data_IF_267045745393
#
_entry.id   IF_267045745393
#
_cell.length_a   1.000
_cell.length_b   1.000
_cell.length_c   1.000
_cell.angle_alpha   90.00
_cell.angle_beta   90.00
_cell.angle_gamma   90.00
#
_symmetry.space_group_name_H-M   'P 1'
#
loop_
_entity.id
_entity.type
_entity.pdbx_description
1 polymer ?
#
# COMPACT_ATOMS: atom_id res chain seq x y z
N UNK A 1 -5.59 21.55 10.34
CA UNK A 1 -4.49 22.01 9.06
C UNK A 1 -5.37 22.19 7.94
N UNK A 2 -4.33 23.30 7.66
CA UNK A 2 -4.97 24.18 6.23
C UNK A 2 -4.35 23.15 5.11
N UNK A 3 -5.70 22.29 4.21
CA UNK A 3 -5.29 21.39 3.02
C UNK A 3 -4.38 22.45 1.70
N UNK A 4 -3.86 23.69 1.85
CA UNK A 4 -3.26 24.23 0.96
C UNK A 4 -1.69 23.64 0.44
N UNK A 5 -1.70 22.66 1.00
CA UNK A 5 -0.43 22.08 1.06
C UNK A 5 -0.28 20.34 0.33
N UNK A 6 -1.52 20.56 -0.55
CA UNK A 6 -1.79 19.41 -0.86
C UNK A 6 -2.36 19.70 -2.75
N UNK A 7 -1.42 18.88 -3.33
CA UNK A 7 -1.47 19.02 -4.66
C UNK A 7 -1.96 17.31 -5.13
N UNK A 8 -3.29 17.28 -6.04
CA UNK A 8 -3.14 16.42 -7.15
C UNK A 8 -2.96 16.12 -7.92
N UNK A 9 -2.58 14.66 -8.00
CA UNK A 9 -2.01 14.38 -9.81
C UNK A 9 -3.41 14.10 -10.87
N UNK A 10 -3.23 14.40 -11.81
CA UNK A 10 -4.18 14.54 -13.21
C UNK A 10 -4.08 12.63 -13.20
N UNK A 11 -5.16 11.71 -12.97
CA UNK A 11 -5.40 10.39 -13.25
C UNK A 11 -6.94 10.43 -14.51
N UNK A 12 -6.46 10.61 -15.30
CA UNK A 12 -7.88 10.72 -16.66
C UNK A 12 -7.43 9.99 -17.92
N UNK A 13 -8.32 9.44 -18.53
CA UNK A 13 -8.15 8.94 -19.85
C UNK A 13 -7.36 9.05 -20.69
N UNK A 14 -7.05 10.45 -20.52
CA UNK A 14 -5.67 11.00 -21.24
C UNK A 14 -4.09 10.66 -21.30
N UNK A 15 -4.16 10.55 -19.70
CA UNK A 15 -2.56 9.74 -19.02
C UNK A 15 -3.12 8.31 -18.94
N UNK A 16 -3.52 7.40 -19.24
CA UNK A 16 -4.37 5.78 -19.33
C UNK A 16 -4.07 6.04 -17.33
N UNK A 17 -4.81 6.91 -16.75
CA UNK A 17 -4.91 6.82 -15.29
C UNK A 17 -3.84 7.00 -14.67
N UNK A 18 -2.40 7.11 -15.02
CA UNK A 18 -1.28 6.46 -14.55
C UNK A 18 -0.67 8.50 -14.70
N UNK A 19 -0.31 8.64 -12.93
CA UNK A 19 -0.19 9.82 -12.67
C UNK A 19 1.69 9.78 -13.05
N UNK A 20 1.62 11.58 -13.84
CA UNK A 20 3.62 11.95 -14.33
C UNK A 20 4.11 12.29 -12.67
N UNK A 21 5.68 11.71 -12.69
CA UNK A 21 5.73 12.07 -11.36
C UNK A 21 6.33 13.19 -11.24
N UNK A 22 6.49 14.03 -9.97
CA UNK A 22 5.94 15.47 -10.15
C UNK A 22 7.84 15.62 -10.54
N UNK A 23 7.64 17.11 -11.24
CA UNK A 23 9.22 17.76 -11.34
C UNK A 23 9.61 18.86 -10.16
N UNK A 24 9.20 18.77 -8.79
CA UNK A 24 9.00 19.48 -7.98
C UNK A 24 9.29 17.89 -6.42
N UNK A 25 10.15 18.72 -5.15
CA UNK A 25 10.02 17.59 -4.60
C UNK A 25 8.82 17.71 -3.50
N UNK A 26 8.38 16.34 -3.30
CA UNK A 26 6.97 16.29 -2.62
C UNK A 26 7.65 15.60 -1.31
N UNK A 27 7.03 15.95 -0.29
CA UNK A 27 7.28 14.98 1.57
C UNK A 27 6.69 14.05 1.41
N UNK A 28 5.29 13.43 0.81
CA UNK A 28 4.48 12.55 0.84
C UNK A 28 3.74 12.52 -0.64
N UNK A 29 4.03 11.22 -1.42
CA UNK A 29 3.24 10.60 -2.26
C UNK A 29 1.91 9.82 -1.58
N UNK A 30 0.83 9.55 -2.03
CA UNK A 30 0.03 8.62 -1.73
C UNK A 30 -0.31 7.79 -3.10
N UNK A 31 -0.79 6.50 -3.35
CA UNK A 31 -0.46 5.77 -4.56
C UNK A 31 -1.57 4.93 -4.14
N UNK A 32 -2.37 4.32 -4.82
CA UNK A 32 -3.51 3.42 -4.59
C UNK A 32 -3.45 2.37 -5.84
N UNK A 33 -2.92 1.12 -5.88
CA UNK A 33 -2.88 0.44 -6.75
C UNK A 33 -2.71 -1.51 -6.38
N UNK A 34 -3.58 -1.67 -7.26
CA UNK A 34 -4.75 -1.30 -8.00
C UNK A 34 -5.87 -0.49 -7.65
N UNK A 35 -5.95 0.57 -8.64
CA UNK A 35 -6.44 1.88 -8.06
C UNK A 35 -8.37 1.88 -8.12
N UNK A 36 -8.75 2.35 -6.69
CA UNK A 36 -10.45 2.47 -6.72
C UNK A 36 -10.49 3.68 -7.29
N UNK A 37 -11.17 3.84 -8.44
CA UNK A 37 -12.18 3.62 -8.79
C UNK A 37 -11.80 2.88 -10.48
N UNK A 38 -10.46 3.09 -10.94
CA UNK A 38 -10.24 2.87 -12.37
C UNK A 38 -9.72 1.28 -12.59
N UNK A 39 -9.38 0.68 -11.89
CA UNK A 39 -8.96 -0.63 -11.66
C UNK A 39 -7.72 -0.40 -12.32
N UNK A 40 -6.94 0.58 -12.80
CA UNK A 40 -5.85 0.94 -13.63
C UNK A 40 -4.41 -0.15 -12.18
N UNK A 41 -3.47 -0.68 -12.81
CA UNK A 41 -2.27 -1.11 -12.05
C UNK A 41 -1.14 0.00 -12.62
N UNK A 42 0.18 -0.31 -11.79
CA UNK A 42 1.44 0.03 -12.11
C UNK A 42 2.33 -1.43 -12.30
N UNK A 43 2.64 -1.61 -13.55
CA UNK A 43 4.03 -2.28 -13.80
C UNK A 43 4.96 -1.99 -13.10
N UNK A 44 5.64 -2.60 -13.12
CA UNK A 44 7.24 -3.05 -12.40
C UNK A 44 8.65 -1.75 -12.61
N UNK A 45 8.06 -1.22 -13.69
CA UNK A 45 8.96 -0.80 -14.12
C UNK A 45 8.28 0.88 -13.80
N UNK A 46 6.89 1.22 -13.82
CA UNK A 46 6.20 2.37 -13.39
C UNK A 46 6.50 2.76 -11.72
N UNK A 47 5.81 1.60 -11.52
CA UNK A 47 6.35 1.41 -9.76
C UNK A 47 7.81 2.10 -9.38
N UNK A 48 8.82 1.22 -10.38
CA UNK A 48 10.21 1.71 -10.18
C UNK A 48 10.35 3.43 -10.02
N UNK A 49 10.10 4.02 -10.83
CA UNK A 49 10.06 5.05 -11.03
C UNK A 49 9.35 5.98 -10.01
N UNK A 50 8.67 5.25 -9.68
CA UNK A 50 8.27 6.41 -8.03
C UNK A 50 9.12 6.04 -7.23
N UNK A 51 10.03 4.47 -6.75
CA UNK A 51 10.85 4.35 -5.68
C UNK A 51 11.76 5.24 -5.99
N UNK A 52 12.44 5.24 -7.39
CA UNK A 52 13.74 6.08 -7.14
C UNK A 52 13.29 7.52 -7.46
N UNK A 53 12.07 8.55 -7.72
CA UNK A 53 12.13 9.45 -7.21
C UNK A 53 12.03 9.86 -6.11
N UNK A 54 10.93 9.12 -4.74
CA UNK A 54 11.47 9.14 -3.57
C UNK A 54 12.61 9.11 -2.73
N UNK A 55 13.46 8.00 -3.37
CA UNK A 55 14.88 7.79 -2.57
C UNK A 55 15.53 8.82 -3.07
N UNK A 56 15.63 9.54 -4.17
CA UNK A 56 16.19 11.00 -4.61
C UNK A 56 15.93 12.17 -3.95
N UNK A 57 14.60 12.15 -3.62
CA UNK A 57 13.77 13.18 -2.95
C UNK A 57 13.49 13.51 -1.78
N UNK A 58 13.99 12.07 -1.08
CA UNK A 58 13.47 12.07 0.68
C UNK A 58 12.15 11.80 0.79
N UNK A 59 11.25 11.75 -0.41
CA UNK A 59 9.87 11.53 -0.16
C UNK A 59 9.21 10.16 0.23
N UNK A 60 8.25 10.20 0.86
CA UNK A 60 7.51 8.83 1.88
C UNK A 60 6.72 8.26 0.82
N UNK A 61 6.36 7.67 0.35
CA UNK A 61 5.57 6.61 -0.30
C UNK A 61 4.78 5.81 0.44
N UNK A 62 3.53 6.49 0.17
CA UNK A 62 1.92 5.72 1.20
C UNK A 62 1.34 5.00 0.27
N UNK A 63 1.39 3.46 0.24
CA UNK A 63 1.66 2.86 -0.73
C UNK A 63 -0.38 1.53 -0.74
N UNK A 64 -1.24 2.26 -1.31
CA UNK A 64 -2.19 1.51 -0.90
C UNK A 64 -2.48 0.31 -1.52
N UNK A 65 -2.23 -0.97 -1.28
CA UNK A 65 -2.70 -2.52 -2.07
C UNK A 65 -3.95 -2.84 -1.70
N UNK A 66 -4.92 -1.96 -1.22
CA UNK A 66 -5.83 -2.97 -0.68
C UNK A 66 -6.72 -3.33 -1.59
N UNK A 67 -6.04 -3.34 -3.09
CA UNK A 67 -6.63 -4.75 -4.18
C UNK A 67 -5.99 -5.08 -4.77
N UNK A 68 -4.88 -5.69 -4.25
CA UNK A 68 -3.80 -6.37 -4.99
C UNK A 68 -3.99 -7.78 -5.07
N UNK A 69 -4.87 -8.71 -3.98
CA UNK A 69 -5.55 -9.89 -4.46
C UNK A 69 -6.26 -10.09 -5.65
N UNK A 70 -6.60 -9.07 -6.75
CA UNK A 70 -7.11 -8.99 -7.97
C UNK A 70 -6.45 -9.20 -8.83
N UNK A 71 -4.67 -8.96 -8.53
CA UNK A 71 -3.93 -8.67 -10.03
C UNK A 71 -3.59 -9.74 -10.62
N UNK A 72 -3.58 -10.38 -11.80
CA UNK A 72 -3.42 -11.59 -12.58
C UNK A 72 -2.43 -11.24 -13.60
N UNK A 73 -1.93 -9.96 -13.69
CA UNK A 73 -1.06 -9.93 -14.56
C UNK A 73 0.42 -10.25 -14.04
N UNK A 74 1.19 -11.38 -14.44
CA UNK A 74 2.78 -11.44 -13.80
C UNK A 74 3.69 -10.02 -13.47
N UNK A 75 3.88 -9.09 -14.31
CA UNK A 75 4.37 -7.99 -14.74
C UNK A 75 3.80 -6.85 -13.52
N UNK A 76 2.76 -6.99 -13.14
CA UNK A 76 1.92 -6.40 -12.31
C UNK A 76 2.54 -6.59 -10.85
N UNK A 77 3.39 -6.12 -9.99
CA UNK A 77 3.80 -6.24 -8.78
C UNK A 77 2.51 -6.25 -7.60
N UNK A 78 2.60 -7.61 -6.41
CA UNK A 78 1.43 -7.60 -5.79
C UNK A 78 1.91 -6.36 -4.19
N UNK A 79 3.14 -5.97 -4.39
CA UNK A 79 3.75 -5.36 -3.29
C UNK A 79 4.58 -4.35 -3.82
N UNK A 80 4.77 -3.42 -3.07
CA UNK A 80 5.80 -2.12 -3.59
C UNK A 80 6.73 -2.60 -3.34
N UNK A 81 7.24 -3.61 -1.95
CA UNK A 81 8.54 -3.79 -2.13
C UNK A 81 8.96 -5.27 -2.84
N UNK A 82 8.60 -5.50 -3.78
CA UNK A 82 9.03 -6.17 -5.24
C UNK A 82 10.08 -4.96 -5.57
N UNK A 83 9.80 -4.02 -5.27
CA UNK A 83 10.98 -3.38 -6.21
C UNK A 83 12.18 -2.64 -5.29
N UNK A 84 12.65 -3.31 -5.86
CA UNK A 84 15.11 -2.63 -4.82
C UNK A 84 14.73 -1.14 -4.31
N UNK A 85 14.88 -0.87 -2.85
CA UNK A 85 15.03 0.17 -2.24
C UNK A 85 13.84 0.97 -1.79
N UNK A 86 12.02 -0.05 -1.82
CA UNK A 86 11.17 0.03 -1.68
C UNK A 86 11.30 0.01 -0.18
N UNK A 87 11.70 -0.39 0.48
CA UNK A 87 11.97 -0.58 1.93
C UNK A 87 12.40 0.46 2.82
N UNK A 88 13.12 1.61 2.07
CA UNK A 88 13.56 2.88 2.44
C UNK A 88 12.71 3.73 2.43
N UNK A 89 11.77 3.80 1.47
CA UNK A 89 10.84 5.55 1.04
C UNK A 89 9.21 5.00 1.15
N UNK A 90 9.42 3.33 1.73
CA UNK A 90 7.52 3.22 1.61
C UNK A 90 7.27 2.69 2.76
N UNK A 91 5.63 2.84 2.96
CA UNK A 91 4.68 2.50 3.74
C UNK A 91 3.62 1.71 2.81
N UNK A 92 3.05 0.66 3.15
CA UNK A 92 2.15 -0.48 2.54
C UNK A 92 1.23 -1.04 3.32
N UNK A 93 -0.42 -0.68 2.80
CA UNK A 93 -1.27 -0.62 3.43
C UNK A 93 -1.72 -2.16 2.42
N UNK A 94 -2.65 -2.91 3.57
CA UNK A 94 -3.14 -4.19 2.90
C UNK A 94 -4.19 -4.33 4.00
N UNK A 95 -5.35 -4.95 3.06
CA UNK A 95 -6.68 -5.04 3.53
C UNK A 95 -7.13 -6.54 3.29
N UNK A 96 -7.96 -7.30 4.17
CA UNK A 96 -8.39 -8.29 4.17
C UNK A 96 -10.22 -7.99 3.70
N UNK A 97 -10.28 -6.59 3.64
CA UNK A 97 -11.89 -6.52 3.14
C UNK A 97 -12.14 -7.37 1.22
N UNK A 98 -10.95 -7.20 0.87
CA UNK A 98 -11.26 -7.63 -0.37
C UNK A 98 -10.50 -9.21 -0.50
N UNK A 99 -9.26 -9.60 -0.43
CA UNK A 99 -8.92 -10.74 -0.25
C UNK A 99 -9.75 -11.51 0.17
N UNK A 100 -10.46 -11.59 1.85
CA UNK A 100 -11.42 -12.38 1.98
C UNK A 100 -12.84 -12.01 2.66
N UNK A 101 -13.06 -11.13 1.58
CA UNK A 101 -14.38 -10.58 2.01
C UNK A 101 -14.74 -10.14 3.67
N UNK A 102 -13.79 -9.58 4.23
CA UNK A 102 -13.76 -8.91 5.97
C UNK A 102 -13.92 -7.36 5.58
N UNK A 103 -15.10 -6.97 4.41
CA UNK A 103 -15.50 -5.74 4.43
C UNK A 103 -16.25 -5.54 5.99
N UNK A 104 -16.70 -6.11 6.59
CA UNK A 104 -18.01 -6.29 7.75
C UNK A 104 -16.97 -6.56 9.10
N UNK A 105 -15.61 -7.81 9.17
CA UNK A 105 -15.08 -8.05 10.11
C UNK A 105 -14.00 -7.02 10.36
N UNK A 106 -13.35 -5.73 9.76
CA UNK A 106 -12.73 -4.83 10.01
C UNK A 106 -10.98 -5.33 10.04
N UNK A 107 -10.74 -5.77 8.94
CA UNK A 107 -8.62 -6.52 9.22
C UNK A 107 -8.59 -5.59 8.33
N UNK A 108 -7.07 -5.36 8.44
CA UNK A 108 -6.09 -4.58 8.05
C UNK A 108 -4.95 -4.87 8.52
N UNK A 109 -3.64 -4.81 7.72
CA UNK A 109 -2.29 -4.19 8.49
C UNK A 109 -1.78 -3.11 7.95
N UNK A 110 -0.29 -2.52 8.42
CA UNK A 110 0.61 -1.60 7.60
C UNK A 110 1.99 -1.94 7.73
N UNK A 111 2.81 -2.27 6.50
CA UNK A 111 3.71 -2.64 6.83
C UNK A 111 4.86 -1.65 6.89
N UNK A 112 5.61 -1.42 7.97
CA UNK A 112 6.39 -0.20 8.42
C UNK A 112 7.50 -0.99 8.44
N UNK A 113 8.48 -0.97 7.31
CA UNK A 113 10.17 -1.35 7.48
C UNK A 113 10.99 -0.68 8.17
N UNK A 114 11.69 -2.14 9.03
CA UNK A 114 12.78 -1.37 9.93
C UNK A 114 14.23 -0.59 9.28
N UNK A 115 14.12 -0.21 7.71
CA UNK A 115 15.45 0.43 7.28
C UNK A 115 14.38 1.94 6.72
N UNK A 116 13.38 1.78 6.84
CA UNK A 116 12.65 3.09 6.80
C UNK A 116 12.78 4.22 8.02
N UNK A 117 13.36 5.66 7.35
CA UNK A 117 13.91 6.26 8.11
C UNK A 117 12.98 7.73 7.59
N UNK A 118 13.26 8.73 8.47
CA UNK A 118 12.87 10.23 8.39
C UNK A 118 13.37 10.96 9.07
N UNK A 119 13.32 12.34 8.81
CA UNK A 119 14.65 13.42 9.22
C UNK A 119 13.49 14.20 10.26
N UNK A 120 14.33 14.66 11.28
CA UNK A 120 13.71 15.26 12.44
C UNK A 120 14.02 16.51 12.03
N UNK A 121 12.95 17.67 13.07
CA UNK A 121 13.61 19.00 12.72
C UNK A 121 14.78 19.59 12.95
N UNK A 122 15.63 18.77 13.96
CA UNK A 122 16.88 19.24 14.30
C UNK A 122 18.00 18.17 12.88
N UNK A 123 17.17 17.65 11.75
CA UNK A 123 18.24 16.93 11.12
C UNK A 123 18.60 15.46 11.07
N UNK A 124 18.59 14.69 12.42
CA UNK A 124 18.57 13.38 12.48
C UNK A 124 17.84 12.98 12.04
N UNK A 125 18.13 11.26 11.73
CA UNK A 125 17.22 10.25 11.11
C UNK A 125 16.57 9.56 12.21
N UNK A 126 15.44 9.02 12.60
CA UNK A 126 15.16 8.15 12.99
C UNK A 126 13.97 6.78 12.04
N UNK A 127 14.50 6.10 12.91
CA UNK A 127 13.26 4.63 12.21
C UNK A 127 12.03 4.90 12.25
N UNK A 128 11.10 5.28 11.04
CA UNK A 128 9.35 4.98 11.62
C UNK A 128 9.24 4.24 12.25
N UNK A 129 9.40 2.79 11.64
CA UNK A 129 9.00 1.65 12.54
C UNK A 129 8.90 1.77 14.04
N UNK A 130 9.50 2.59 14.77
CA UNK A 130 9.35 2.75 16.25
C UNK A 130 8.46 3.46 16.58
N UNK A 131 8.60 4.57 15.85
CA UNK A 131 6.81 5.52 16.08
C UNK A 131 5.94 4.89 15.81
N UNK A 132 5.50 4.31 14.54
CA UNK A 132 4.52 3.14 14.21
C UNK A 132 3.72 2.38 15.39
N UNK A 133 5.04 1.94 16.06
CA UNK A 133 4.94 0.88 16.92
C UNK A 133 4.36 1.40 18.25
N UNK A 134 4.92 2.08 18.75
CA UNK A 134 4.42 3.20 19.58
C UNK A 134 3.45 3.11 19.61
N UNK A 135 2.91 4.24 18.93
CA UNK A 135 1.56 4.68 18.01
C UNK A 135 0.57 3.56 18.33
N UNK A 136 0.85 2.23 17.56
CA UNK A 136 -0.15 1.72 17.31
C UNK A 136 -0.63 0.61 19.04
N UNK A 137 0.55 0.48 19.46
CA UNK A 137 0.37 -0.67 20.70
C UNK A 137 -0.40 0.53 22.13
N UNK A 138 -0.27 2.38 21.90
CA UNK A 138 -0.52 3.22 22.90
C UNK A 138 -2.32 3.35 22.08
N UNK A 139 -2.43 3.92 20.94
CA UNK A 139 -3.67 4.44 20.46
C UNK A 139 -5.20 3.28 20.13
N UNK A 140 -4.20 1.97 19.30
CA UNK A 140 -5.30 1.63 18.72
C UNK A 140 -5.18 -0.22 19.80
N UNK A 141 -3.68 -1.09 19.47
CA UNK A 141 -3.56 -2.18 20.36
C UNK A 141 -3.96 -2.93 18.85
N UNK A 142 -4.70 -2.85 18.11
CA UNK A 142 -5.18 -3.91 16.80
C UNK A 142 -6.65 -4.55 17.25
N UNK A 143 -6.38 -4.95 16.07
CA UNK A 143 -8.12 -5.42 15.51
C UNK A 143 -8.46 -6.67 17.08
N UNK A 144 -9.47 -6.86 17.11
CA UNK A 144 -10.01 -8.12 18.16
C UNK A 144 -9.41 -9.68 18.11
N UNK A 145 -9.00 -9.95 18.91
CA UNK A 145 -7.60 -11.70 18.69
C UNK A 145 -8.88 -12.22 17.62
N UNK A 146 -10.57 -12.52 17.87
CA UNK A 146 -10.82 -13.62 17.09
C UNK A 146 -11.24 -12.91 16.00
N UNK A 147 -10.53 -11.88 15.14
CA UNK A 147 -10.89 -11.39 14.16
C UNK A 147 -9.05 -11.66 13.59
N UNK A 148 -8.37 -11.16 14.31
CA UNK A 148 -6.92 -12.34 13.90
C UNK A 148 -6.42 -13.12 13.60
N UNK A 149 -7.39 -14.18 14.20
CA UNK A 149 -7.16 -15.76 13.83
C UNK A 149 -7.91 -15.98 12.87
N UNK A 150 -9.17 -15.58 12.48
CA UNK A 150 -10.02 -15.51 11.30
C UNK A 150 -9.05 -15.24 10.22
N UNK A 151 -7.99 -13.97 10.32
CA UNK A 151 -7.54 -13.44 9.40
C UNK A 151 -5.92 -14.91 9.00
N UNK A 152 -5.78 -14.99 10.45
CA UNK A 152 -4.36 -16.09 10.05
C UNK A 152 -4.86 -17.52 9.55
N UNK A 153 -6.29 -18.02 9.23
CA UNK A 153 -6.52 -18.72 8.74
C UNK A 153 -7.01 -18.50 7.17
N UNK A 154 -7.33 -17.28 6.63
CA UNK A 154 -6.84 -17.24 5.44
C UNK A 154 -5.42 -17.65 4.37
N UNK A 155 -4.33 -18.08 5.92
CA UNK A 155 -3.19 -18.03 5.11
C UNK A 155 -2.83 -19.91 5.00
N UNK A 156 -4.16 -20.46 5.44
CA UNK A 156 -4.09 -22.39 5.52
C UNK A 156 -4.03 -22.55 4.22
N UNK A 157 -3.95 -23.71 3.82
CA UNK A 157 -3.93 -24.46 2.78
C UNK A 157 -6.03 -23.81 2.33
N UNK A 158 -6.51 -24.63 3.17
CA UNK A 158 -7.78 -24.86 3.02
C UNK A 158 -7.97 -23.48 2.65
N UNK A 159 -7.77 -21.98 3.24
CA UNK A 159 -8.54 -20.27 3.66
C UNK A 159 -7.58 -20.08 2.14
N UNK A 160 -7.10 -20.38 1.03
CA UNK A 160 -6.01 -19.78 0.18
C UNK A 160 -6.66 -20.66 -1.01
N UNK A 161 -7.44 -21.66 -0.90
CA UNK A 161 -8.03 -22.61 -1.69
C UNK A 161 -9.79 -21.94 -1.74
N UNK A 162 -10.07 -21.55 -1.30
CA UNK A 162 -11.37 -20.75 -0.69
C UNK A 162 -11.51 -19.45 -0.87
N UNK A 163 -10.35 -18.46 -0.71
CA UNK A 163 -10.25 -17.65 -1.28
C UNK A 163 -10.23 -17.43 -2.86
N UNK A 164 -8.77 -18.06 -3.46
CA UNK A 164 -8.89 -18.41 -4.88
C UNK A 164 -10.19 -18.74 -5.87
N UNK A 165 -11.03 -19.34 -4.81
CA UNK A 165 -12.58 -20.01 -5.63
C UNK A 165 -13.44 -17.89 -5.42
N UNK A 166 -13.56 -17.59 -4.62
CA UNK A 166 -14.36 -16.85 -4.52
C UNK A 166 -13.20 -15.85 -5.10
N UNK A 167 -12.39 -14.82 -5.43
CA UNK A 167 -11.84 -14.46 -6.47
C UNK A 167 -11.64 -14.63 -7.95
N UNK A 168 -11.83 -15.96 -8.03
CA UNK A 168 -12.17 -16.75 -9.42
C UNK A 168 -13.83 -15.97 -9.80
N UNK A 169 -14.71 -16.06 -8.65
CA UNK A 169 -15.98 -16.06 -9.03
C UNK A 169 -16.11 -14.26 -9.28
N UNK A 170 -15.34 -13.30 -8.53
CA UNK A 170 -15.77 -11.91 -8.81
C UNK A 170 -14.71 -11.56 -10.02
N UNK A 171 -13.40 -11.91 -10.57
CA UNK A 171 -13.29 -12.09 -11.93
C UNK A 171 -13.70 -11.72 -12.76
N UNK A 172 -14.77 -13.48 -12.46
CA UNK A 172 -15.42 -14.06 -13.92
C UNK A 172 -16.69 -12.58 -14.55
N UNK A 173 -17.61 -12.02 -13.22
CA UNK A 173 -18.09 -10.85 -12.95
C UNK A 173 -17.47 -9.69 -13.14
N UNK A 174 -16.07 -9.26 -13.43
CA UNK A 174 -15.84 -8.39 -13.56
C UNK A 174 -15.68 -7.53 -15.22
#
# INVERSE_FOLDING_TARGET
GKWSNVTYMPCTSENNFIPEIPDKRIDIVYLCYPNNPTGTTLTKPELKKWVDYALANDTLILFDAAYETYIQDENVPHSIYEIKGAKKCAIEFRSFSKTAGFTGVRCGYTVVPKELTAATLEGDRIPLNRLWNRRQCTKFNGTSYITQRAAEAVYSAEGKAQIKETIGYYMTNA
#
